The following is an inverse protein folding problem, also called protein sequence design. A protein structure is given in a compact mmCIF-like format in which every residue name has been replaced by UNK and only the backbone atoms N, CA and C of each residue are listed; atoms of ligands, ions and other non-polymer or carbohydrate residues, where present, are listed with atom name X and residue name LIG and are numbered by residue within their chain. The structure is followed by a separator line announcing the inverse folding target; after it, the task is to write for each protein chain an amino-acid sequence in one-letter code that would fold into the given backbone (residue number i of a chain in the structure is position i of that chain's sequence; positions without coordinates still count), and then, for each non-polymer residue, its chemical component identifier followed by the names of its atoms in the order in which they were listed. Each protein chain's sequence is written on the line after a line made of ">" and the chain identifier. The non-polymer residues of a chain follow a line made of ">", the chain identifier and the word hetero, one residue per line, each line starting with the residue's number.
data_IF_537530934410
#
_entry.id   IF_537530934410
#
_cell.length_a   1.000
_cell.length_b   1.000
_cell.length_c   1.000
_cell.angle_alpha   90.00
_cell.angle_beta   90.00
_cell.angle_gamma   90.00
#
_symmetry.space_group_name_H-M   'P 1'
#
loop_
_entity.id
_entity.type
_entity.pdbx_description
1 polymer ?
#
# COMPACT_ATOMS: atom_id res chain seq x y z
N UNK A 1 2.21 -5.02 31.12
CA UNK A 1 2.82 -3.73 29.54
C UNK A 1 1.29 -3.63 28.69
N UNK A 2 1.25 -2.98 28.37
CA UNK A 2 -0.05 -2.75 27.13
C UNK A 2 0.50 -3.49 25.92
N UNK A 3 -0.48 -3.71 25.44
CA UNK A 3 -0.83 -4.20 24.25
C UNK A 3 -0.48 -3.36 22.93
N UNK A 4 0.74 -3.58 22.19
CA UNK A 4 0.30 -2.59 20.90
C UNK A 4 -1.02 -2.37 20.27
N UNK A 5 -1.38 -1.41 20.16
CA UNK A 5 -2.58 -1.20 19.43
C UNK A 5 -2.43 -2.07 17.86
N UNK A 6 -3.54 -2.90 17.76
CA UNK A 6 -3.25 -3.53 16.73
C UNK A 6 -3.82 -2.87 15.08
N UNK A 7 -4.56 -1.77 15.72
CA UNK A 7 -4.64 -0.59 14.29
C UNK A 7 -3.82 0.85 14.34
N UNK A 8 -3.49 0.75 13.44
CA UNK A 8 -2.09 1.92 13.36
C UNK A 8 -2.63 3.40 13.45
N UNK A 9 -2.09 4.18 13.98
CA UNK A 9 -2.85 5.47 13.84
C UNK A 9 -2.81 6.24 12.73
N UNK A 10 -3.70 6.97 12.28
CA UNK A 10 -3.64 8.28 11.09
C UNK A 10 -2.58 9.10 11.36
N UNK A 11 -1.72 8.52 10.15
CA UNK A 11 -0.59 9.95 9.94
C UNK A 11 -0.67 11.19 10.69
N UNK A 12 0.37 11.60 11.41
CA UNK A 12 0.50 12.67 12.56
C UNK A 12 0.01 14.19 11.23
N UNK A 13 0.52 13.80 9.93
CA UNK A 13 0.50 15.25 9.21
C UNK A 13 -1.26 15.46 8.48
N UNK A 14 -2.18 14.19 8.91
CA UNK A 14 -3.34 13.94 8.81
C UNK A 14 -4.25 14.50 9.84
N UNK A 15 -4.91 15.82 10.36
CA UNK A 15 -5.38 16.00 11.52
C UNK A 15 -6.66 15.64 11.71
N UNK A 16 -7.42 15.28 10.91
CA UNK A 16 -8.74 14.68 10.94
C UNK A 16 -8.76 13.73 9.59
N UNK A 17 -9.96 12.74 9.25
CA UNK A 17 -10.18 11.72 8.53
C UNK A 17 -10.47 11.74 7.16
N UNK A 18 -11.45 13.31 7.49
CA UNK A 18 -11.91 14.21 6.20
C UNK A 18 -11.10 14.70 5.41
N UNK A 19 -9.56 15.04 6.34
CA UNK A 19 -8.68 16.21 5.34
C UNK A 19 -7.57 15.62 4.41
N UNK A 20 -8.18 13.93 4.22
CA UNK A 20 -7.18 13.27 3.24
C UNK A 20 -8.20 11.61 2.94
N UNK A 21 -7.51 10.92 1.56
CA UNK A 21 -7.87 10.15 1.41
C UNK A 21 -6.80 8.60 2.04
N UNK A 22 -7.48 7.69 2.18
CA UNK A 22 -6.84 6.43 3.00
C UNK A 22 -6.62 5.63 1.36
N UNK A 23 -5.49 5.46 1.03
CA UNK A 23 -5.24 4.77 -0.50
C UNK A 23 -4.91 3.26 -0.23
N UNK A 24 -4.48 2.63 0.92
CA UNK A 24 -4.32 1.41 1.13
C UNK A 24 -4.30 1.34 2.58
N UNK A 25 -4.34 0.02 2.86
CA UNK A 25 -4.41 -0.68 4.41
C UNK A 25 -3.65 -1.93 4.56
N UNK A 26 -2.45 -2.29 4.79
CA UNK A 26 -2.36 -4.27 4.74
C UNK A 26 -2.68 -4.31 6.11
N UNK A 27 -2.73 -5.60 6.57
CA UNK A 27 -2.72 -6.50 7.92
C UNK A 27 -2.43 -7.64 7.21
N UNK A 28 -1.80 -8.05 8.12
CA UNK A 28 -0.96 -9.19 8.54
C UNK A 28 -1.33 -10.54 9.85
N UNK A 29 -1.25 -11.56 9.26
CA UNK A 29 -1.14 -12.62 10.53
C UNK A 29 0.43 -13.44 10.02
N UNK A 30 0.85 -14.35 11.43
CA UNK A 30 1.51 -15.37 10.75
C UNK A 30 1.29 -16.21 9.88
N UNK A 31 0.23 -16.17 9.05
CA UNK A 31 0.05 -17.32 7.97
C UNK A 31 -0.85 -16.45 6.96
N UNK A 32 -1.47 -15.65 7.35
CA UNK A 32 -2.18 -14.94 5.78
C UNK A 32 -1.83 -13.41 5.98
N UNK A 33 -2.33 -12.66 4.55
CA UNK A 33 -2.35 -11.37 4.40
C UNK A 33 -3.15 -10.66 3.63
N UNK A 34 -3.72 -9.50 3.87
CA UNK A 34 -5.28 -8.57 3.86
C UNK A 34 -4.74 -7.32 3.46
N UNK A 35 -5.28 -6.62 1.84
CA UNK A 35 -4.83 -5.62 1.39
C UNK A 35 -6.43 -5.09 1.48
N UNK A 36 -6.74 -4.06 2.01
CA UNK A 36 -7.91 -2.63 1.58
C UNK A 36 -6.77 -2.03 0.55
N UNK A 37 -7.22 -1.99 -0.54
CA UNK A 37 -6.96 -0.90 -1.89
C UNK A 37 -8.43 0.21 -1.69
N UNK A 38 -8.07 1.12 -2.49
CA UNK A 38 -9.04 2.25 -3.04
C UNK A 38 -8.53 2.10 -4.49
N UNK A 39 -9.74 2.20 -5.08
CA UNK A 39 -9.31 2.37 -6.27
C UNK A 39 -10.52 3.14 -7.20
N UNK A 40 -10.03 4.34 -7.83
CA UNK A 40 -10.54 5.28 -8.16
C UNK A 40 -11.02 5.13 -9.62
N UNK A 41 -12.15 5.42 -9.92
CA UNK A 41 -13.18 5.12 -11.10
C UNK A 41 -11.81 5.44 -12.79
N UNK A 42 -11.38 6.55 -12.20
CA UNK A 42 -10.14 7.05 -13.49
C UNK A 42 -8.95 6.46 -13.44
N UNK A 43 -8.89 6.20 -12.29
CA UNK A 43 -7.34 5.58 -12.21
C UNK A 43 -6.87 4.75 -13.80
N UNK A 44 -5.51 4.48 -13.70
CA UNK A 44 -4.39 3.95 -14.68
C UNK A 44 -3.23 3.17 -13.71
N UNK A 45 -2.36 2.59 -14.28
CA UNK A 45 -1.40 1.76 -14.34
C UNK A 45 -0.51 3.02 -14.02
N UNK A 46 -0.62 3.59 -14.31
CA UNK A 46 0.05 5.42 -13.28
C UNK A 46 -0.30 6.18 -12.09
N UNK A 47 -1.03 5.95 -12.04
CA UNK A 47 -1.71 6.25 -10.73
C UNK A 47 -1.38 5.32 -9.58
N UNK A 48 -1.43 4.10 -9.81
CA UNK A 48 -1.25 3.24 -9.14
C UNK A 48 0.42 3.46 -9.01
N UNK A 49 1.14 2.73 -10.03
CA UNK A 49 2.66 3.86 -10.01
C UNK A 49 3.43 4.41 -9.19
N UNK A 50 2.89 5.85 -9.57
CA UNK A 50 2.83 6.83 -8.60
C UNK A 50 2.79 6.47 -7.24
N UNK A 51 1.66 6.16 -6.34
CA UNK A 51 1.77 5.56 -5.12
C UNK A 51 2.29 4.83 -4.46
N UNK A 52 2.38 3.57 -5.59
CA UNK A 52 3.50 3.01 -5.05
C UNK A 52 5.06 2.93 -4.86
N UNK A 53 5.49 4.09 -6.22
CA UNK A 53 6.76 4.71 -5.82
C UNK A 53 6.71 5.69 -4.52
N UNK A 54 5.95 6.49 -4.15
CA UNK A 54 5.23 7.91 -3.13
C UNK A 54 6.01 6.77 -2.05
N UNK A 55 4.96 5.84 -1.86
CA UNK A 55 5.14 4.41 -0.98
C UNK A 55 6.65 3.92 -0.51
N UNK A 56 7.30 3.80 -1.52
CA UNK A 56 8.67 2.99 -1.26
C UNK A 56 9.90 4.12 -1.10
N UNK A 57 9.58 5.53 -1.68
CA UNK A 57 10.30 6.64 -1.04
C UNK A 57 10.11 7.04 0.51
N UNK A 58 8.94 6.90 0.92
CA UNK A 58 8.67 7.30 2.35
C UNK A 58 9.15 6.18 3.09
N UNK A 59 8.71 4.69 2.62
CA UNK A 59 9.40 3.66 3.77
C UNK A 59 10.70 3.82 3.42
N UNK A 60 11.72 4.51 2.52
CA UNK A 60 13.11 4.26 3.03
C UNK A 60 13.51 6.00 3.87
N UNK A 61 12.54 6.85 3.51
CA UNK A 61 13.16 7.69 4.67
C UNK A 61 12.70 7.72 6.04
N UNK A 62 12.17 6.56 6.21
CA UNK A 62 11.85 6.33 7.47
C UNK A 62 12.94 5.16 7.86
N UNK A 63 13.47 4.39 7.04
CA UNK A 63 14.53 3.02 7.51
C UNK A 63 16.04 3.82 7.62
N UNK A 64 16.19 4.79 6.96
CA UNK A 64 17.30 5.80 6.64
C UNK A 64 17.97 6.30 7.76
N UNK A 65 17.35 6.17 8.95
CA UNK A 65 17.74 6.00 10.57
C UNK A 65 19.29 5.22 10.85
N UNK A 66 19.09 4.13 10.65
CA UNK A 66 20.10 3.35 11.04
C UNK A 66 20.66 2.40 9.43
N UNK A 67 21.60 2.51 9.20
CA UNK A 67 22.72 1.87 7.83
C UNK A 67 22.09 1.61 6.68
N UNK A 68 22.88 2.89 5.53
CA UNK A 68 22.97 2.78 4.43
C UNK A 68 21.87 1.73 3.05
N UNK A 69 21.27 1.27 3.26
CA UNK A 69 20.17 0.25 2.46
C UNK A 69 19.49 1.85 1.29
N UNK A 70 20.00 1.55 0.14
CA UNK A 70 19.48 3.09 -0.98
C UNK A 70 17.91 1.96 -1.78
N UNK A 71 17.26 3.26 -1.76
CA UNK A 71 16.49 3.38 -2.61
C UNK A 71 15.96 2.59 -3.46
N UNK A 72 17.04 2.08 -4.35
CA UNK A 72 16.59 1.05 -5.61
C UNK A 72 16.48 -0.26 -4.86
N UNK A 73 17.13 -0.09 -3.80
CA UNK A 73 17.09 -1.95 -3.18
C UNK A 73 16.22 -2.56 -2.95
N UNK A 74 15.54 -1.83 -2.35
CA UNK A 74 14.00 -2.27 -1.92
C UNK A 74 13.17 -2.24 -3.25
N UNK A 75 13.24 -1.70 -3.84
CA UNK A 75 12.74 -1.86 -5.01
C UNK A 75 12.85 -2.62 -6.00
N UNK A 76 14.06 -2.86 -6.06
CA UNK A 76 14.74 -4.32 -6.68
C UNK A 76 14.44 -5.45 -5.89
N UNK A 77 14.18 -5.56 -4.59
CA UNK A 77 14.15 -6.57 -3.94
C UNK A 77 12.55 -7.19 -4.12
N UNK A 78 11.95 -6.06 -4.22
CA UNK A 78 10.57 -6.46 -4.43
C UNK A 78 9.78 -6.75 -6.06
N UNK A 79 10.58 -6.32 -6.93
CA UNK A 79 10.51 -6.59 -8.31
C UNK A 79 11.60 -7.79 -8.44
N UNK A 80 12.15 -8.27 -7.87
CA UNK A 80 13.14 -9.58 -7.94
C UNK A 80 12.08 -10.85 -7.69
N UNK A 81 10.91 -10.76 -7.08
CA UNK A 81 10.64 -11.95 -6.06
C UNK A 81 9.47 -11.60 -6.54
N UNK A 82 8.91 -11.41 -7.68
CA UNK A 82 7.52 -11.07 -8.18
C UNK A 82 7.05 -12.69 -8.16
N UNK A 83 7.40 -14.03 -7.75
CA UNK A 83 6.97 -14.90 -7.67
C UNK A 83 6.49 -15.56 -6.09
N UNK A 84 6.46 -14.50 -5.22
CA UNK A 84 5.52 -14.47 -4.32
C UNK A 84 4.16 -14.77 -4.08
N UNK A 85 3.79 -15.15 -3.10
CA UNK A 85 1.87 -15.54 -3.57
C UNK A 85 0.93 -13.77 -3.17
N UNK A 86 0.08 -13.92 -3.97
CA UNK A 86 -1.04 -12.79 -3.53
C UNK A 86 -1.41 -12.93 -2.39
N UNK A 87 -1.55 -11.41 -1.82
CA UNK A 87 -2.36 -11.50 -0.16
C UNK A 87 -3.55 -12.47 -0.60
N UNK A 88 -4.21 -13.24 0.76
CA UNK A 88 -5.45 -14.09 0.73
C UNK A 88 -6.45 -13.67 0.74
N UNK A 89 -6.45 -12.22 0.98
CA UNK A 89 -8.07 -11.56 0.82
C UNK A 89 -7.38 -10.07 0.14
N UNK A 90 -7.94 -9.28 -0.73
CA UNK A 90 -8.19 -8.47 -0.88
C UNK A 90 -9.54 -7.64 -1.08
N UNK A 91 -9.75 -6.74 -0.32
CA UNK A 91 -10.46 -5.63 -0.34
C UNK A 91 -10.43 -4.49 -1.33
N UNK A 92 -11.80 -4.58 -2.46
CA UNK A 92 -11.48 -3.27 -2.97
C UNK A 92 -12.57 -2.27 -2.34
N UNK A 93 -12.55 -1.06 -2.37
CA UNK A 93 -13.68 0.29 -1.82
C UNK A 93 -13.38 1.26 -3.26
N UNK A 94 -14.26 1.10 -3.99
CA UNK A 94 -14.64 2.29 -5.33
C UNK A 94 -15.20 3.67 -4.59
N UNK A 95 -14.97 4.75 -5.00
CA UNK A 95 -14.91 6.00 -5.67
C UNK A 95 -15.08 7.25 -6.21
N UNK A 96 -15.90 7.96 -6.57
CA UNK A 96 -15.16 9.22 -7.53
C UNK A 96 -14.42 9.78 -7.17
N UNK A 97 -12.92 9.04 -7.45
CA UNK A 97 -11.82 10.44 -6.90
C UNK A 97 -11.16 11.18 -8.23
N UNK A 98 -11.74 11.67 -8.62
CA UNK A 98 -11.73 12.71 -9.84
C UNK A 98 -10.19 13.62 -9.41
N UNK A 99 -9.35 12.58 -10.12
CA UNK A 99 -8.13 13.39 -9.99
C UNK A 99 -7.37 13.96 -8.63
N UNK A 100 -8.56 14.39 -7.82
CA UNK A 100 -7.68 15.36 -6.84
C UNK A 100 -8.31 14.81 -5.45
N UNK A 101 -7.37 14.39 -4.45
CA UNK A 101 -8.00 13.70 -3.32
C UNK A 101 -8.64 14.45 -2.53
N UNK A 102 -9.11 15.27 -2.68
CA UNK A 102 -10.60 16.12 -1.74
C UNK A 102 -11.92 15.89 -2.38
N UNK A 103 -11.77 15.06 -3.42
CA UNK A 103 -13.51 14.89 -4.11
C UNK A 103 -13.90 13.97 -3.60
N UNK A 104 -13.36 13.03 -2.88
CA UNK A 104 -13.65 11.66 -2.30
C UNK A 104 -14.73 11.87 -0.65
N UNK A 105 -15.67 11.52 -0.82
CA UNK A 105 -16.52 11.32 0.29
C UNK A 105 -15.80 10.42 1.54
N UNK A 106 -15.58 11.08 2.58
CA UNK A 106 -15.31 10.26 3.90
C UNK A 106 -14.78 8.76 3.92
N UNK A 107 -13.74 8.34 3.84
CA UNK A 107 -13.33 7.15 3.37
C UNK A 107 -12.27 6.48 3.95
N UNK A 108 -12.45 6.01 5.07
CA UNK A 108 -11.31 5.27 6.06
C UNK A 108 -12.00 3.69 5.29
N UNK A 109 -10.57 3.13 4.74
CA UNK A 109 -10.91 1.99 4.21
C UNK A 109 -11.72 0.88 5.24
N UNK A 110 -12.65 -0.02 5.23
CA UNK A 110 -12.98 -0.58 6.55
C UNK A 110 -11.64 -1.65 6.40
N UNK A 111 -11.93 -2.74 7.73
CA UNK A 111 -10.33 -3.43 7.44
C UNK A 111 -10.83 -4.33 6.65
N UNK A 112 -9.82 -5.26 6.02
CA UNK A 112 -10.04 -6.15 5.04
C UNK A 112 -9.93 -7.25 5.27
N UNK A 113 -10.50 -7.89 6.51
CA UNK A 113 -10.09 -9.30 7.55
C UNK A 113 -11.21 -9.56 8.08
N UNK A 114 -11.81 -10.81 7.60
CA UNK A 114 -12.97 -11.43 8.17
C UNK A 114 -12.75 -11.32 9.56
N UNK A 115 -14.68 -11.00 10.12
CA UNK A 115 -14.52 -10.68 11.58
C UNK A 115 -14.32 -11.75 12.23
N UNK A 116 -14.50 -12.93 11.85
CA UNK A 116 -13.62 -14.13 12.75
C UNK A 116 -12.14 -14.12 12.99
N UNK A 117 -11.25 -13.96 12.11
CA UNK A 117 -9.50 -13.50 11.98
C UNK A 117 -9.37 -12.62 12.85
N UNK A 118 -10.04 -11.60 12.82
CA UNK A 118 -9.20 -9.89 13.37
C UNK A 118 -8.83 -10.00 14.59
N UNK A 119 -9.26 -10.79 15.41
CA UNK A 119 -8.38 -10.60 16.96
C UNK A 119 -6.99 -11.26 16.58
N UNK A 120 -6.34 -11.47 15.57
CA UNK A 120 -4.97 -12.64 15.25
C UNK A 120 -4.15 -12.29 14.84
N UNK A 121 -4.72 -11.01 13.77
CA UNK A 121 -4.11 -9.82 13.14
C UNK A 121 -3.89 -8.84 13.26
N UNK A 122 -2.93 -7.93 12.73
CA UNK A 122 -2.34 -6.39 12.88
C UNK A 122 -2.41 -5.68 12.01
N UNK A 123 -2.19 -4.52 11.67
CA UNK A 123 -1.96 -4.03 10.83
C UNK A 123 -0.63 -3.13 10.81
N UNK A 124 0.02 -3.40 9.53
CA UNK A 124 1.66 -3.16 9.33
C UNK A 124 1.90 -2.22 8.31
N UNK A 125 0.94 -1.68 7.77
CA UNK A 125 1.06 -0.86 6.69
C UNK A 125 -0.40 0.19 6.48
N UNK A 126 -0.56 1.56 6.76
CA UNK A 126 -1.56 2.14 5.70
C UNK A 126 -1.12 3.54 4.81
N UNK A 127 -1.49 4.17 3.99
CA UNK A 127 -1.26 4.79 3.64
C UNK A 127 -2.37 5.59 3.30
N UNK A 128 -1.81 7.27 3.43
CA UNK A 128 -3.44 8.41 2.91
C UNK A 128 -2.88 9.60 2.46
N UNK A 129 -3.45 9.81 1.01
CA UNK A 129 -3.49 11.05 0.40
C UNK A 129 -3.77 12.27 1.19
N UNK A 130 -2.94 13.39 1.17
CA UNK A 130 -3.56 14.38 1.96
C UNK A 130 -3.78 15.49 0.95
N UNK A 131 -4.16 15.27 -0.46
CA UNK A 131 -3.72 16.72 -1.78
C UNK A 131 -2.58 16.59 -1.82
N UNK A 132 -1.56 16.45 -1.32
CA UNK A 132 -0.32 16.99 -2.13
C UNK A 132 0.97 15.72 -1.97
N UNK A 133 0.92 14.67 -1.25
CA UNK A 133 1.51 13.86 -0.83
C UNK A 133 1.10 12.74 -0.37
N UNK A 134 1.67 11.54 -0.42
CA UNK A 134 1.21 10.15 0.39
C UNK A 134 1.56 10.79 1.79
N UNK A 135 1.31 10.14 3.27
CA UNK A 135 1.78 10.26 4.71
C UNK A 135 1.27 8.68 5.08
N UNK A 136 2.62 8.20 5.79
CA UNK A 136 2.19 6.11 5.81
C UNK A 136 2.29 6.39 7.16
N UNK A 137 1.61 5.21 7.82
CA UNK A 137 2.20 4.63 9.42
C UNK A 137 2.29 3.52 9.00
N UNK A 138 3.42 3.29 9.57
CA UNK A 138 3.82 1.85 9.06
C UNK A 138 4.43 1.04 10.97
N UNK A 139 4.27 0.17 11.10
CA UNK A 139 4.53 -0.80 12.12
C UNK A 139 6.44 -0.81 12.25
N UNK A 140 6.86 -0.63 13.21
CA UNK A 140 8.25 -0.83 13.48
C UNK A 140 9.24 -2.18 13.02
N UNK A 141 8.29 -3.05 13.13
CA UNK A 141 9.11 -4.26 12.29
C UNK A 141 9.01 -4.68 11.04
N UNK A 142 8.05 -3.71 10.01
CA UNK A 142 8.34 -3.89 8.96
C UNK A 142 9.14 -2.68 8.18
N UNK A 143 9.91 -1.66 9.65
CA UNK A 143 11.12 -0.99 8.87
C UNK A 143 12.23 -1.70 9.41
N UNK A 144 12.43 -2.33 10.50
CA UNK A 144 13.34 -3.43 10.70
C UNK A 144 13.71 -4.27 9.59
N UNK A 145 12.94 -4.30 8.65
CA UNK A 145 13.39 -5.90 7.85
C UNK A 145 12.72 -5.28 6.19
N UNK A 146 13.92 -5.12 5.54
CA UNK A 146 13.77 -4.91 3.95
C UNK A 146 13.43 -6.16 3.16
N UNK A 147 12.94 -7.23 3.56
CA UNK A 147 12.08 -8.34 2.78
C UNK A 147 10.69 -7.89 3.17
N UNK A 148 10.40 -7.80 3.96
CA UNK A 148 8.93 -7.15 4.46
C UNK A 148 8.87 -5.84 3.69
N UNK A 149 9.71 -5.30 4.34
CA UNK A 149 9.05 -3.49 3.48
C UNK A 149 9.09 -3.99 2.01
N UNK A 150 10.03 -4.44 1.09
CA UNK A 150 9.74 -5.03 -0.38
C UNK A 150 8.94 -5.79 -0.96
N UNK A 151 8.11 -6.73 0.33
CA UNK A 151 6.87 -7.57 0.00
C UNK A 151 5.74 -6.67 0.02
N UNK A 152 5.98 -5.60 0.82
CA UNK A 152 4.64 -4.69 0.77
C UNK A 152 4.36 -4.14 -0.56
N UNK A 153 5.68 -3.50 -1.33
CA UNK A 153 5.51 -2.94 -2.11
C UNK A 153 4.95 -3.49 -3.53
N UNK A 154 5.60 -5.57 -3.67
CA UNK A 154 5.09 -6.44 -3.96
C UNK A 154 3.41 -6.66 -3.84
N UNK A 155 3.06 -6.63 -2.53
CA UNK A 155 1.27 -6.49 -3.07
C UNK A 155 1.09 -5.69 -2.94
N UNK A 156 1.33 -4.35 -3.16
CA UNK A 156 0.62 -2.96 -3.99
C UNK A 156 0.30 -3.08 -4.91
N UNK A 157 1.27 -3.43 -5.96
CA UNK A 157 1.89 -3.51 -7.29
C UNK A 157 0.65 -5.13 -7.60
N UNK A 158 1.06 -5.92 -7.58
CA UNK A 158 -0.35 -6.89 -7.61
C UNK A 158 -1.91 -6.73 -7.50
N UNK A 159 -2.17 -5.79 -6.51
CA UNK A 159 -2.98 -5.47 -5.93
C UNK A 159 -3.76 -4.22 -6.93
N UNK A 160 -2.98 -3.70 -7.44
CA UNK A 160 -2.91 -2.33 -8.75
C UNK A 160 -3.58 -3.54 -9.80
N UNK A 161 -2.94 -4.19 -10.03
CA UNK A 161 -2.91 -5.03 -11.17
C UNK A 161 -4.00 -5.78 -11.10
N UNK A 162 -4.32 -6.78 -10.23
CA UNK A 162 -5.49 -7.52 -10.08
C UNK A 162 -7.01 -6.55 -10.38
N UNK A 163 -7.02 -4.93 -9.87
CA UNK A 163 -7.92 -4.09 -9.70
C UNK A 163 -8.44 -3.95 -11.10
N UNK A 164 -6.74 -3.39 -12.04
CA UNK A 164 -6.84 -3.16 -13.52
C UNK A 164 -7.48 -3.88 -14.09
N UNK A 165 -7.22 -5.33 -14.10
CA UNK A 165 -7.52 -6.38 -14.93
C UNK A 165 -9.50 -6.57 -14.26
N UNK A 166 -9.32 -6.61 -13.29
CA UNK A 166 -11.19 -6.79 -13.22
C UNK A 166 -11.83 -6.01 -13.58
N UNK A 167 -11.61 -4.96 -14.09
CA UNK A 167 -11.75 -3.18 -14.89
C UNK A 167 -11.70 -3.60 -15.82
N UNK A 168 -10.54 -3.73 -16.58
CA UNK A 168 -10.42 -3.24 -18.22
C UNK A 168 -10.05 -4.90 -18.83
N UNK A 169 -10.30 -5.77 -18.25
CA UNK A 169 -9.91 -6.90 -18.36
C UNK A 169 -8.58 -7.50 -19.50
N UNK A 170 -7.31 -6.58 -18.86
CA UNK A 170 -6.34 -6.58 -19.50
C UNK A 170 -5.74 -7.84 -18.57
N UNK A 171 -4.78 -8.24 -19.08
CA UNK A 171 -3.58 -9.59 -18.57
C UNK A 171 -2.87 -9.18 -17.41
N UNK A 172 -3.40 -10.10 -16.62
CA UNK A 172 -2.41 -9.58 -15.12
C UNK A 172 -1.16 -9.28 -14.89
N UNK A 173 -0.28 -10.22 -15.70
CA UNK A 173 1.10 -10.75 -16.05
C UNK A 173 1.53 -9.49 -16.64
N UNK A 174 1.04 -8.74 -17.62
CA UNK A 174 1.43 -7.78 -18.22
C UNK A 174 1.21 -6.07 -17.74
N UNK A 175 0.48 -6.29 -16.51
CA UNK A 175 -0.35 -5.23 -15.53
C UNK A 175 0.99 -5.13 -14.58
N UNK A 176 1.24 -6.33 -14.38
CA UNK A 176 2.17 -6.06 -12.70
C UNK A 176 3.34 -5.69 -13.85
N UNK A 177 3.82 -6.17 -14.87
CA UNK A 177 5.27 -5.69 -15.76
C UNK A 177 4.93 -4.40 -15.98
N UNK A 178 4.07 -3.69 -16.61
CA UNK A 178 3.77 -2.55 -16.33
C UNK A 178 3.95 -1.55 -15.44
N UNK A 179 3.12 -1.67 -14.71
CA UNK A 179 3.14 -0.61 -12.98
C UNK A 179 4.47 -0.92 -12.80
N UNK A 180 5.21 -1.81 -12.99
CA UNK A 180 6.79 -2.51 -12.03
C UNK A 180 7.95 -1.55 -12.91
N UNK A 181 7.53 -1.63 -13.80
CA UNK A 181 8.43 -0.68 -14.89
C UNK A 181 8.46 0.76 -14.76
N UNK A 182 7.09 1.16 -14.34
CA UNK A 182 6.66 2.31 -14.12
C UNK A 182 7.35 2.48 -12.24
N UNK A 183 6.98 2.08 -11.74
CA UNK A 183 7.76 1.79 -10.30
C UNK A 183 9.34 2.21 -10.31
N UNK A 184 9.61 1.27 -10.78
CA UNK A 184 11.20 1.40 -11.28
C UNK A 184 12.06 2.63 -11.47
N UNK A 185 10.78 3.27 -12.69
CA UNK A 185 11.44 4.74 -13.31
C UNK A 185 11.03 6.29 -12.31
N UNK A 186 10.03 6.15 -11.62
CA UNK A 186 10.13 7.07 -10.72
C UNK A 186 10.66 6.89 -9.29
N UNK A 187 10.80 5.52 -8.86
CA UNK A 187 12.02 5.70 -8.00
C UNK A 187 13.23 5.67 -8.06
N UNK A 188 14.05 6.18 -9.04
CA UNK A 188 15.32 6.43 -9.06
C UNK A 188 15.18 7.96 -9.46
#
# INVERSE_FOLDING_TARGET
>A
MQQPSTVLPIPEAIAHPADGLELFRVWRSTEATYVGWFVGDEWTSTNFAQITADFARELMNLQSRDDAVQNSDIVALALGDVHEPQADFSGRYGGTASTRPNDVAEHMLPIPVPADEIEDVYEVARGWADGKRLQVSLREDILMDHNRAAWIILQLIQHAANALQQRDGRDFDDLVEEISAQVRNLGT
#
